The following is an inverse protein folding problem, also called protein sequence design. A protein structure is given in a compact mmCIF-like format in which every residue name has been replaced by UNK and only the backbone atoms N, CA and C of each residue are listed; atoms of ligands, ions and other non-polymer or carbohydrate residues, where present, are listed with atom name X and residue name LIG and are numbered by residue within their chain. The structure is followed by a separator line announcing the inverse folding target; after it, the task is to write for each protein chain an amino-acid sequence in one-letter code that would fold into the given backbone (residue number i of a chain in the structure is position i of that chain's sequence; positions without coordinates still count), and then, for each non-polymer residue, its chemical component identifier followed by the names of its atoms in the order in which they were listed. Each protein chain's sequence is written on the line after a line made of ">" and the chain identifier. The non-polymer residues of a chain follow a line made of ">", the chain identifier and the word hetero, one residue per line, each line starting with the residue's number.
data_IF_836106479172
#
_entry.id   IF_836106479172
#
_cell.length_a   1.000
_cell.length_b   1.000
_cell.length_c   1.000
_cell.angle_alpha   90.00
_cell.angle_beta   90.00
_cell.angle_gamma   90.00
#
_symmetry.space_group_name_H-M   'P 1'
#
loop_
_entity.id
_entity.type
_entity.pdbx_description
1 polymer ?
#
# COMPACT_ATOMS: atom_id res chain seq x y z
N UNK A 1 10.67 14.15 18.06
CA UNK A 1 11.65 13.27 18.64
C UNK A 1 12.37 14.15 19.96
N UNK A 2 12.73 13.90 21.10
CA UNK A 2 13.08 14.41 22.08
C UNK A 2 14.76 14.02 22.24
N UNK A 3 14.99 15.02 22.65
CA UNK A 3 16.96 14.74 22.80
C UNK A 3 17.42 13.01 23.25
N UNK A 4 16.20 12.87 24.20
CA UNK A 4 17.27 11.60 25.11
C UNK A 4 16.77 10.54 23.89
N UNK A 5 15.66 10.41 23.46
CA UNK A 5 15.07 9.34 21.65
C UNK A 5 16.22 9.55 20.83
N UNK A 6 16.88 10.90 20.48
CA UNK A 6 17.98 11.16 19.84
C UNK A 6 19.11 10.48 20.06
N UNK A 7 19.46 10.44 21.55
CA UNK A 7 20.95 9.59 21.98
C UNK A 7 20.50 7.96 22.03
N UNK A 8 19.18 7.95 22.28
CA UNK A 8 19.03 5.94 22.19
C UNK A 8 19.33 5.74 21.03
N UNK A 9 18.55 6.05 20.33
CA UNK A 9 18.52 5.57 18.59
C UNK A 9 19.68 6.00 17.98
N UNK A 10 20.89 6.69 18.40
CA UNK A 10 21.67 7.21 17.91
C UNK A 10 22.82 6.11 18.59
N UNK A 11 22.78 6.01 19.41
CA UNK A 11 23.51 4.85 20.67
C UNK A 11 22.99 3.13 19.97
N UNK A 12 22.06 3.03 19.34
CA UNK A 12 21.27 1.69 19.48
C UNK A 12 21.85 1.69 17.78
N UNK A 13 21.80 2.10 17.05
CA UNK A 13 21.97 2.14 15.73
C UNK A 13 23.72 1.74 15.40
N UNK A 14 24.48 2.48 16.30
CA UNK A 14 25.87 2.79 16.13
C UNK A 14 26.01 0.85 16.86
N UNK A 15 25.62 0.65 17.64
CA UNK A 15 26.74 -0.37 19.04
C UNK A 15 25.54 -1.68 17.82
N UNK A 16 24.73 -1.22 17.28
CA UNK A 16 23.94 -2.52 16.72
C UNK A 16 24.17 -2.64 14.90
N UNK A 17 25.24 -1.97 14.59
CA UNK A 17 25.80 -1.93 12.89
C UNK A 17 26.73 -2.95 12.86
N UNK A 18 26.30 -3.88 11.81
CA UNK A 18 27.41 -4.75 11.22
C UNK A 18 29.14 -4.44 11.29
N UNK A 19 29.12 -3.18 10.52
CA UNK A 19 30.39 -2.43 10.05
C UNK A 19 30.92 -2.10 11.58
N UNK A 20 30.26 -1.95 12.29
CA UNK A 20 31.04 -1.27 13.72
C UNK A 20 31.50 -2.78 14.47
N UNK A 21 30.86 -3.54 14.52
CA UNK A 21 31.22 -4.92 15.15
C UNK A 21 32.39 -5.45 15.51
N UNK A 22 33.40 -5.36 14.74
CA UNK A 22 35.00 -5.62 14.54
C UNK A 22 35.49 -4.37 15.53
N UNK A 23 35.24 -3.18 15.41
CA UNK A 23 35.57 -2.51 15.99
C UNK A 23 34.91 -2.47 17.40
N UNK A 24 33.94 -2.55 17.58
CA UNK A 24 33.50 -2.46 18.98
C UNK A 24 33.89 -3.64 19.95
N UNK A 25 33.98 -4.75 19.30
CA UNK A 25 35.08 -5.70 19.91
C UNK A 25 36.48 -5.70 20.28
N UNK A 26 37.25 -4.71 19.21
CA UNK A 26 38.33 -4.32 20.00
C UNK A 26 38.97 -3.04 20.77
N UNK A 27 37.60 -2.80 20.72
CA UNK A 27 37.62 -1.54 21.68
C UNK A 27 37.09 -2.14 23.40
N UNK A 28 36.12 -2.91 23.16
CA UNK A 28 35.80 -3.96 24.56
C UNK A 28 37.41 -4.41 25.19
N UNK A 29 38.16 -5.25 24.19
CA UNK A 29 39.55 -5.97 24.32
C UNK A 29 40.20 -4.78 25.30
N UNK A 30 40.31 -3.79 24.50
CA UNK A 30 40.87 -2.77 25.10
C UNK A 30 40.96 -2.41 26.32
N UNK A 31 39.21 -1.97 26.44
CA UNK A 31 39.02 -1.46 28.11
C UNK A 31 39.56 -2.97 28.97
N UNK A 32 38.93 -3.97 28.91
CA UNK A 32 39.28 -5.32 29.64
C UNK A 32 40.91 -5.18 30.24
N UNK A 33 41.79 -4.88 28.93
CA UNK A 33 43.49 -5.14 29.05
C UNK A 33 43.82 -3.69 30.04
N UNK A 34 43.24 -2.41 30.08
CA UNK A 34 43.70 -1.64 30.52
C UNK A 34 43.35 -1.44 31.93
N UNK A 35 41.61 -2.12 32.24
CA UNK A 35 41.45 -2.44 33.38
C UNK A 35 40.76 -4.15 34.01
N UNK A 36 41.90 -4.99 34.09
CA UNK A 36 41.41 -6.21 34.69
C UNK A 36 40.77 -6.19 35.85
N UNK A 37 39.65 -6.57 35.49
CA UNK A 37 38.68 -6.56 36.78
C UNK A 37 37.31 -5.69 36.43
N UNK A 38 37.14 -5.02 35.05
CA UNK A 38 35.78 -4.53 34.60
C UNK A 38 34.63 -5.74 34.79
N UNK A 39 33.69 -5.37 35.39
CA UNK A 39 32.30 -5.92 35.40
C UNK A 39 31.62 -6.16 34.46
N UNK A 40 30.73 -6.79 33.49
CA UNK A 40 30.38 -6.46 32.52
C UNK A 40 29.35 -5.38 32.72
N UNK A 41 28.73 -5.05 33.72
CA UNK A 41 27.41 -3.63 33.54
C UNK A 41 28.58 -2.57 33.23
N UNK A 42 29.79 -2.54 33.89
CA UNK A 42 31.05 -1.42 34.14
C UNK A 42 31.09 -1.04 32.49
N UNK A 43 31.94 -2.25 31.70
CA UNK A 43 32.41 -2.63 30.31
C UNK A 43 30.85 -2.09 29.65
N UNK A 44 29.96 -2.53 30.03
CA UNK A 44 28.44 -1.70 28.92
C UNK A 44 28.21 -0.12 29.31
N UNK A 45 28.86 0.20 30.21
CA UNK A 45 28.64 1.88 30.81
C UNK A 45 29.75 2.32 29.77
N UNK A 46 31.00 2.35 30.06
CA UNK A 46 31.84 2.22 29.00
C UNK A 46 31.95 2.37 27.74
N UNK A 47 31.62 1.59 27.16
CA UNK A 47 30.66 1.60 26.12
C UNK A 47 30.12 2.43 25.03
N UNK A 48 28.98 2.61 26.14
CA UNK A 48 27.65 3.55 25.85
C UNK A 48 28.45 4.61 25.56
N UNK A 49 29.15 4.92 26.51
CA UNK A 49 29.40 6.72 26.94
C UNK A 49 30.85 7.06 26.13
N UNK A 50 31.36 6.10 25.60
CA UNK A 50 33.06 6.43 25.15
C UNK A 50 33.54 5.56 23.97
N UNK A 51 32.81 4.97 23.62
CA UNK A 51 32.69 4.19 21.93
C UNK A 51 32.51 5.11 21.00
N UNK A 52 31.67 5.72 20.85
CA UNK A 52 31.37 6.85 19.98
C UNK A 52 32.95 8.06 19.78
N UNK A 53 32.79 8.47 20.78
CA UNK A 53 34.10 9.47 20.52
C UNK A 53 35.62 8.65 20.48
N UNK A 54 35.82 7.59 21.10
CA UNK A 54 36.85 6.41 20.62
C UNK A 54 36.54 6.50 18.80
N UNK A 55 35.67 6.09 18.38
CA UNK A 55 35.30 5.25 16.89
C UNK A 55 35.86 6.74 16.67
N UNK A 56 35.30 7.57 16.53
CA UNK A 56 35.48 9.47 15.80
C UNK A 56 36.43 9.61 15.36
N UNK A 57 37.09 9.28 16.92
CA UNK A 57 38.76 9.80 16.23
C UNK A 57 39.62 8.83 15.78
N UNK A 58 39.21 7.64 15.51
CA UNK A 58 39.85 6.63 14.86
C UNK A 58 39.69 7.17 13.06
N UNK A 59 38.37 7.01 12.69
CA UNK A 59 38.01 8.07 11.49
C UNK A 59 38.96 9.04 11.24
N UNK A 60 38.61 9.97 12.06
CA UNK A 60 39.26 11.19 11.35
C UNK A 60 40.62 10.94 11.51
N UNK A 61 41.21 10.49 12.03
CA UNK A 61 42.94 9.85 11.59
C UNK A 61 43.26 8.63 10.42
N UNK A 62 42.29 8.67 10.01
CA UNK A 62 42.44 7.37 8.85
C UNK A 62 42.93 6.23 9.26
N UNK A 63 42.49 5.96 10.76
CA UNK A 63 42.96 4.60 11.24
C UNK A 63 42.07 3.24 10.52
N UNK A 64 41.14 3.83 10.53
CA UNK A 64 39.49 3.38 10.05
C UNK A 64 38.90 3.78 8.54
N UNK A 65 39.35 2.86 7.50
CA UNK A 65 38.38 3.45 6.52
C UNK A 65 37.49 2.32 6.67
N UNK A 66 36.46 2.81 6.14
CA UNK A 66 34.99 2.17 5.73
C UNK A 66 33.65 3.32 4.85
N UNK A 67 33.18 2.96 4.14
CA UNK A 67 31.92 3.50 3.72
C UNK A 67 31.21 4.04 4.70
N UNK A 68 30.77 5.30 4.55
CA UNK A 68 29.88 5.70 5.61
C UNK A 68 30.08 5.91 7.12
N UNK A 69 31.51 5.63 7.81
CA UNK A 69 31.60 5.72 9.19
C UNK A 69 31.22 6.56 9.79
N UNK A 70 31.84 8.07 8.69
CA UNK A 70 31.39 9.81 9.03
C UNK A 70 30.37 9.71 9.58
N UNK A 71 28.96 9.48 8.03
CA UNK A 71 27.39 9.19 8.41
C UNK A 71 26.83 8.45 9.52
N UNK A 72 27.58 7.56 9.48
CA UNK A 72 26.85 6.73 11.04
C UNK A 72 27.22 7.39 12.40
N UNK A 73 28.89 8.03 12.82
CA UNK A 73 28.94 9.22 13.38
C UNK A 73 28.18 10.52 13.59
N UNK A 74 27.76 10.84 12.64
CA UNK A 74 26.74 11.56 12.79
C UNK A 74 25.39 11.63 13.05
N UNK A 75 24.54 10.32 13.40
CA UNK A 75 23.69 10.00 13.72
C UNK A 75 22.57 9.90 12.80
N UNK A 76 21.48 9.59 13.23
CA UNK A 76 20.11 9.57 12.38
C UNK A 76 19.51 11.24 12.08
N UNK A 77 19.39 11.44 10.89
CA UNK A 77 18.51 12.92 10.36
C UNK A 77 17.46 13.45 11.17
N UNK A 78 17.35 14.59 11.53
CA UNK A 78 16.17 14.82 11.98
C UNK A 78 15.42 15.11 10.82
N UNK A 79 15.71 15.23 9.80
CA UNK A 79 14.79 15.93 8.47
C UNK A 79 14.05 14.41 7.91
N UNK A 80 12.84 14.67 7.71
CA UNK A 80 12.02 13.73 7.14
C UNK A 80 11.30 14.61 6.10
N UNK A 81 12.11 13.28 4.89
CA UNK A 81 11.43 13.95 3.30
C UNK A 81 10.21 12.70 3.19
N UNK A 82 9.08 13.08 3.01
CA UNK A 82 7.36 12.35 2.87
C UNK A 82 7.40 12.41 1.17
N UNK A 83 7.42 11.54 0.83
CA UNK A 83 6.98 10.86 -0.75
C UNK A 83 4.96 10.36 -0.89
N UNK A 84 4.66 11.25 -1.70
CA UNK A 84 2.86 10.97 -1.58
C UNK A 84 2.98 9.61 -2.83
N UNK A 85 4.09 9.61 -3.41
CA UNK A 85 3.85 7.98 -4.00
C UNK A 85 5.71 7.58 -4.34
N UNK A 86 5.55 5.83 -4.50
CA UNK A 86 6.53 5.44 -4.35
C UNK A 86 6.64 4.38 -5.44
N UNK A 87 7.33 3.64 -5.92
CA UNK A 87 7.57 2.80 -6.79
C UNK A 87 8.55 1.34 -6.22
N UNK A 88 7.94 0.38 -6.09
CA UNK A 88 8.82 -0.68 -5.58
C UNK A 88 8.30 -2.43 -6.76
N UNK A 89 9.80 -2.57 -7.18
CA UNK A 89 9.37 -3.89 -7.94
C UNK A 89 8.16 -3.42 -9.32
N UNK A 90 8.11 -2.58 -9.69
CA UNK A 90 7.30 -2.19 -10.50
C UNK A 90 5.87 -1.99 -10.40
N UNK A 91 5.39 -1.83 -8.89
CA UNK A 91 4.15 -1.34 -8.48
C UNK A 91 4.57 0.45 -7.95
N UNK A 92 3.06 0.82 -8.53
CA UNK A 92 3.38 2.09 -7.94
C UNK A 92 1.88 2.49 -6.65
N UNK A 93 2.78 2.84 -5.22
CA UNK A 93 2.21 2.89 -4.45
C UNK A 93 2.07 4.46 -4.25
N UNK A 94 0.69 4.96 -3.87
CA UNK A 94 0.10 6.39 -3.32
C UNK A 94 -0.42 6.77 -2.17
N UNK A 95 -0.09 7.76 -1.41
CA UNK A 95 -0.79 8.03 -0.10
C UNK A 95 -1.95 8.41 -0.39
N UNK A 96 -3.07 8.00 -0.01
CA UNK A 96 -4.32 8.18 -0.08
C UNK A 96 -4.77 9.51 0.18
N UNK A 97 -3.95 10.97 0.41
CA UNK A 97 -4.25 11.89 0.71
C UNK A 97 -4.47 12.71 -0.75
N UNK A 98 -4.57 11.52 -1.57
CA UNK A 98 -4.34 12.43 -3.27
C UNK A 98 -5.02 11.36 -4.47
N UNK A 99 -6.22 11.74 -4.43
CA UNK A 99 -6.75 10.15 -5.63
C UNK A 99 -7.45 9.29 -4.80
N UNK A 100 -9.21 9.82 -4.24
CA UNK A 100 -9.96 9.24 -4.10
C UNK A 100 -11.15 10.53 -4.55
N UNK A 101 -10.99 10.63 -5.53
CA UNK A 101 -12.05 11.39 -6.40
C UNK A 101 -12.53 11.46 -7.87
N UNK A 102 -11.63 9.84 -8.35
CA UNK A 102 -11.68 10.24 -9.94
C UNK A 102 -12.18 8.28 -10.11
N UNK A 103 -11.36 7.64 -9.58
CA UNK A 103 -11.73 6.27 -9.77
C UNK A 103 -13.46 5.78 -9.08
N UNK A 104 -13.56 6.12 -7.28
CA UNK A 104 -14.84 5.78 -6.87
C UNK A 104 -16.20 6.83 -7.83
N UNK A 105 -15.89 7.95 -8.24
CA UNK A 105 -17.11 8.31 -9.36
C UNK A 105 -17.50 7.81 -10.48
N UNK A 106 -16.35 6.98 -11.34
CA UNK A 106 -16.28 5.92 -12.45
C UNK A 106 -17.28 4.72 -12.35
N UNK A 107 -17.15 4.06 -11.14
CA UNK A 107 -17.65 3.10 -10.11
C UNK A 107 -18.72 3.27 -9.64
N UNK A 108 -19.26 4.43 -9.33
CA UNK A 108 -20.65 4.54 -8.35
C UNK A 108 -21.65 5.27 -9.75
N UNK A 109 -20.83 5.82 -11.31
CA UNK A 109 -21.60 5.94 -12.47
C UNK A 109 -22.13 4.77 -13.04
N UNK A 110 -21.12 3.80 -13.19
CA UNK A 110 -21.28 2.16 -13.76
C UNK A 110 -22.47 1.51 -13.19
N UNK A 111 -22.28 2.38 -11.51
CA UNK A 111 -23.63 0.76 -11.05
C UNK A 111 -24.40 1.84 -11.05
N UNK A 112 -24.71 3.30 -11.35
CA UNK A 112 -26.24 3.99 -11.40
C UNK A 112 -26.80 3.46 -12.91
N UNK A 113 -25.94 3.40 -14.45
CA UNK A 113 -26.00 2.93 -15.21
C UNK A 113 -26.75 1.48 -15.31
N UNK A 114 -26.06 0.43 -14.21
CA UNK A 114 -26.56 -0.86 -14.42
C UNK A 114 -28.46 -0.89 -13.61
N UNK A 115 -28.50 -0.06 -12.61
CA UNK A 115 -30.04 0.15 -12.16
C UNK A 115 -30.82 0.87 -12.74
N UNK A 116 -30.70 1.56 -13.81
CA UNK A 116 -31.71 2.69 -14.81
C UNK A 116 -31.91 1.22 -16.07
N UNK A 117 -30.92 0.63 -16.42
CA UNK A 117 -31.01 -0.41 -17.54
C UNK A 117 -31.98 -1.87 -16.79
N UNK A 118 -31.68 -2.22 -15.97
CA UNK A 118 -32.86 -3.12 -14.84
C UNK A 118 -34.18 -2.69 -14.54
N UNK A 119 -34.33 -1.45 -13.89
CA UNK A 119 -35.97 -0.93 -14.25
C UNK A 119 -36.47 -0.99 -15.21
N UNK A 120 -35.84 -0.17 -16.62
CA UNK A 120 -36.12 -0.36 -18.03
C UNK A 120 -36.70 -1.02 -18.32
N UNK A 121 -35.93 -2.74 -17.71
CA UNK A 121 -36.01 -4.09 -18.57
C UNK A 121 -37.78 -4.40 -18.04
N UNK A 122 -37.80 -4.21 -16.38
CA UNK A 122 -39.13 -4.60 -15.23
C UNK A 122 -40.22 -3.96 -16.25
N UNK A 123 -39.85 -2.65 -16.73
CA UNK A 123 -41.29 -2.08 -17.01
C UNK A 123 -41.73 -2.53 -18.23
N UNK A 124 -40.72 -2.89 -19.41
CA UNK A 124 -40.64 -3.27 -20.61
C UNK A 124 -41.65 -4.43 -20.03
N UNK A 125 -40.80 -5.51 -19.41
CA UNK A 125 -41.68 -7.29 -19.16
C UNK A 125 -43.29 -6.83 -18.72
N UNK A 126 -43.58 -5.79 -17.81
CA UNK A 126 -45.34 -5.36 -17.43
C UNK A 126 -45.72 -4.78 -18.36
N UNK A 127 -45.51 -4.31 -19.43
CA UNK A 127 -46.18 -3.24 -20.46
C UNK A 127 -46.66 -4.88 -21.48
N UNK A 128 -45.43 -5.65 -21.73
CA UNK A 128 -45.63 -6.91 -22.71
C UNK A 128 -47.09 -7.64 -22.03
N UNK A 129 -46.82 -8.03 -20.90
CA UNK A 129 -47.75 -8.89 -19.82
C UNK A 129 -49.06 -7.66 -20.18
N UNK A 130 -49.17 -6.77 -20.11
CA UNK A 130 -50.73 -5.95 -20.42
C UNK A 130 -51.15 -6.58 -21.54
N UNK A 131 -50.14 -6.32 -22.64
CA UNK A 131 -50.55 -6.16 -24.06
C UNK A 131 -51.37 -8.01 -24.82
N UNK A 132 -50.54 -8.95 -23.85
CA UNK A 132 -50.90 -10.44 -24.16
C UNK A 132 -52.37 -10.12 -23.22
N UNK A 133 -52.45 -9.99 -22.42
CA UNK A 133 -53.68 -10.26 -21.43
C UNK A 133 -54.89 -9.55 -22.77
N UNK A 134 -54.58 -8.35 -23.11
CA UNK A 134 -55.57 -7.36 -23.77
C UNK A 134 -56.08 -8.24 -24.84
N UNK A 135 -55.09 -8.94 -25.51
CA UNK A 135 -55.45 -10.00 -26.96
C UNK A 135 -56.63 -11.04 -26.43
N UNK A 136 -56.32 -11.66 -25.48
CA UNK A 136 -56.71 -12.75 -25.15
C UNK A 136 -58.50 -12.61 -24.76
N UNK A 137 -58.89 -11.23 -23.96
CA UNK A 137 -59.95 -10.78 -24.11
C UNK A 137 -60.54 -10.28 -25.27
N UNK A 138 -60.33 -9.96 -26.24
CA UNK A 138 -60.29 -9.91 -27.54
C UNK A 138 -61.07 -11.08 -28.25
N UNK A 139 -60.63 -12.29 -27.76
CA UNK A 139 -61.03 -13.56 -28.94
C UNK A 139 -61.95 -14.28 -28.88
N UNK A 140 -63.07 -13.21 -28.64
CA UNK A 140 -64.46 -13.72 -29.10
C UNK A 140 -65.29 -12.60 -29.60
N UNK A 141 -65.01 -11.77 -30.20
CA UNK A 141 -66.26 -11.24 -31.34
C UNK A 141 -66.10 -11.71 -32.63
N UNK A 142 -66.43 -12.00 -33.30
CA UNK A 142 -67.83 -12.09 -34.48
C UNK A 142 -66.94 -11.97 -36.10
N UNK A 143 -67.60 -13.17 -36.69
CA UNK A 143 -67.63 -12.39 -38.47
C UNK A 143 -66.73 -13.55 -39.23
N UNK A 144 -67.65 -15.00 -40.05
CA UNK A 144 -68.35 -14.06 -41.26
C UNK A 144 -67.63 -14.07 -42.45
N UNK A 145 -68.43 -14.95 -42.83
CA UNK A 145 -68.85 -15.37 -44.80
C UNK A 145 -67.06 -14.74 -45.67
N UNK A 146 -67.19 -15.38 -46.32
CA UNK A 146 -66.60 -15.00 -47.97
C UNK A 146 -65.58 -16.44 -47.98
N UNK A 147 -65.89 -17.04 -49.42
CA UNK A 147 -66.32 -17.45 -50.55
C UNK A 147 -66.29 -18.50 -51.08
N UNK A 148 -67.49 -19.11 -51.91
CA UNK A 148 -67.05 -18.95 -54.07
C UNK A 148 -65.51 -19.07 -54.50
N UNK A 149 -65.72 -20.21 -54.87
CA UNK A 149 -65.75 -20.46 -56.35
C UNK A 149 -65.32 -21.64 -56.42
N UNK A 150 -66.46 -22.37 -57.45
CA UNK A 150 -65.49 -23.55 -58.87
C UNK A 150 -65.29 -24.21 -59.26
N UNK A 151 -65.75 -26.13 -58.97
CA UNK A 151 -65.12 -26.62 -59.93
C UNK A 151 -66.50 -27.11 -60.82
N UNK A 152 -66.30 -27.22 -61.79
CA UNK A 152 -67.17 -27.60 -62.94
C UNK A 152 -66.92 -29.08 -63.47
N UNK A 153 -67.95 -29.43 -63.66
CA UNK A 153 -68.24 -30.83 -64.14
C UNK A 153 -67.70 -31.43 -65.59
N UNK A 154 -67.42 -32.63 -66.40
CA UNK A 154 -66.68 -32.60 -67.64
C UNK A 154 -65.49 -33.52 -67.17
N UNK A 155 -65.09 -34.90 -67.86
CA UNK A 155 -66.14 -36.39 -68.69
C UNK A 155 -66.32 -37.83 -67.58
#
# INVERSE_FOLDING_TARGET
>A
MDDDERLLAEEYVLLNSPEVQPYLRRYQNRVMRQRPGTTPQDLDRIVKTRFKTWLKKKVENDEIEGPRFKDLLEGPSLRVVTFETCQVNGYKFSTTSASGSEEEEEEEEEEEEEEEEEEEEEENEDEEEEYEKEEEERGCDDNDDEDDDGFDDIE
#
